data_IF_686660371509
#
_entry.id   IF_686660371509
#
_cell.length_a   1.000
_cell.length_b   1.000
_cell.length_c   1.000
_cell.angle_alpha   90.00
_cell.angle_beta   90.00
_cell.angle_gamma   90.00
#
_symmetry.space_group_name_H-M   'P 1'
#
loop_
_entity.id
_entity.type
_entity.pdbx_description
1 polymer ?
#
# COMPACT_ATOMS: atom_id res chain seq x y z
N UNK A 1 10.80 -14.92 -5.33
CA UNK A 1 9.55 -16.27 -5.94
C UNK A 1 8.77 -15.09 -6.89
N UNK A 2 8.05 -15.03 -7.62
CA UNK A 2 7.07 -14.73 -8.79
C UNK A 2 5.76 -14.20 -8.09
N UNK A 3 5.16 -13.48 -8.31
CA UNK A 3 3.71 -13.00 -7.51
C UNK A 3 2.90 -14.03 -8.50
N UNK A 4 1.66 -14.19 -7.88
CA UNK A 4 0.90 -15.29 -8.87
C UNK A 4 -0.15 -14.02 -9.59
N UNK A 5 -0.73 -13.05 -8.91
CA UNK A 5 -1.07 -11.85 -9.56
C UNK A 5 -0.34 -11.10 -10.24
N UNK A 6 -0.91 -11.16 -11.63
CA UNK A 6 0.15 -10.46 -12.30
C UNK A 6 -0.47 -9.40 -14.34
N UNK A 7 0.20 -8.72 -13.89
CA UNK A 7 -0.15 -8.00 -15.46
C UNK A 7 0.88 -7.36 -16.23
N UNK A 8 1.00 -8.08 -17.07
CA UNK A 8 2.01 -7.59 -18.36
C UNK A 8 3.33 -7.70 -17.43
N UNK A 9 3.73 -8.95 -16.97
CA UNK A 9 4.91 -9.28 -15.98
C UNK A 9 5.26 -8.42 -14.96
N UNK A 10 4.05 -7.91 -14.85
CA UNK A 10 4.50 -7.03 -13.17
C UNK A 10 3.82 -7.43 -12.25
N UNK A 11 3.99 -7.59 -10.46
CA UNK A 11 2.42 -8.01 -9.77
C UNK A 11 1.74 -6.82 -9.95
N UNK A 12 0.66 -7.44 -9.76
CA UNK A 12 -0.89 -6.11 -9.85
C UNK A 12 -0.57 -5.22 -8.67
N UNK A 13 -0.66 -6.34 -7.25
CA UNK A 13 -0.63 -5.94 -6.05
C UNK A 13 0.35 -4.67 -5.86
N UNK A 14 1.98 -4.55 -6.12
CA UNK A 14 2.92 -3.62 -6.24
C UNK A 14 2.19 -2.39 -7.35
N UNK A 15 1.50 -2.64 -7.93
CA UNK A 15 1.31 -1.42 -9.56
C UNK A 15 0.41 -0.87 -8.67
N UNK A 16 -0.98 -1.43 -7.41
CA UNK A 16 -2.21 -0.61 -7.18
C UNK A 16 -1.04 -0.27 -5.96
N UNK A 17 -0.38 -0.48 -5.11
CA UNK A 17 -0.26 -0.07 -3.84
C UNK A 17 0.15 1.33 -3.03
N UNK A 18 0.62 1.85 -4.55
CA UNK A 18 0.88 3.84 -4.50
C UNK A 18 -0.17 4.20 -4.47
N UNK A 19 -1.73 4.04 -4.92
CA UNK A 19 -2.70 4.76 -4.66
C UNK A 19 -3.46 4.67 -3.12
N UNK A 20 -3.91 3.30 -2.20
CA UNK A 20 -3.71 4.19 -0.73
C UNK A 20 -2.63 4.70 0.26
N UNK A 21 -1.89 3.98 0.02
CA UNK A 21 -0.79 4.99 0.61
C UNK A 21 -0.05 6.19 0.08
N UNK A 22 -0.29 6.61 -1.15
CA UNK A 22 -0.18 8.16 -1.57
C UNK A 22 -1.96 8.86 -0.78
N UNK A 23 -2.47 8.33 -1.09
CA UNK A 23 -4.38 8.97 -0.63
C UNK A 23 -4.12 8.88 0.64
N UNK A 24 -4.36 7.73 1.79
CA UNK A 24 -4.49 7.82 2.40
C UNK A 24 -3.20 8.95 3.24
N UNK A 25 -2.02 8.61 2.95
CA UNK A 25 -1.01 9.72 4.02
C UNK A 25 -1.18 10.93 3.42
N UNK A 26 -1.54 11.46 1.98
CA UNK A 26 -1.92 12.86 1.75
C UNK A 26 -2.84 13.36 2.56
N UNK A 27 -4.01 12.51 2.91
CA UNK A 27 -5.27 12.92 3.76
C UNK A 27 -4.43 13.90 5.28
N UNK A 28 -3.60 13.73 5.41
CA UNK A 28 -2.57 13.88 7.12
C UNK A 28 -2.42 15.27 6.44
N UNK A 29 -1.86 15.64 5.49
CA UNK A 29 -1.11 16.99 5.18
C UNK A 29 -2.36 17.78 5.24
N UNK A 30 -3.49 17.22 4.12
CA UNK A 30 -5.13 18.39 4.63
C UNK A 30 -5.77 18.46 5.53
N UNK A 31 -5.21 17.50 7.03
CA UNK A 31 -6.09 17.53 8.06
C UNK A 31 -5.00 18.93 9.14
N UNK A 32 -3.53 18.67 8.25
CA UNK A 32 -2.88 19.81 9.26
C UNK A 32 -3.40 21.33 8.62
N UNK A 33 -3.42 21.16 7.42
CA UNK A 33 -3.55 22.20 6.42
C UNK A 33 -5.52 22.90 7.19
N UNK A 34 -6.33 22.02 7.68
CA UNK A 34 -7.10 22.28 8.16
C UNK A 34 -7.05 22.92 9.74
N UNK A 35 -6.11 21.98 10.64
CA UNK A 35 -5.78 23.00 11.83
C UNK A 35 -5.21 24.10 11.88
N UNK A 36 -4.05 24.54 11.06
CA UNK A 36 -3.27 25.31 10.92
C UNK A 36 -4.22 26.95 10.48
N UNK A 37 -5.54 26.71 9.21
CA UNK A 37 -5.94 27.87 8.45
C UNK A 37 -7.44 27.85 8.75
N UNK A 38 -8.11 26.81 9.82
CA UNK A 38 -9.16 26.84 9.65
C UNK A 38 -10.09 26.51 8.60
N UNK A 39 -9.93 26.98 7.50
CA UNK A 39 -10.47 26.37 6.60
C UNK A 39 -11.51 24.97 6.32
N UNK A 40 -12.39 24.91 6.51
CA UNK A 40 -13.33 23.78 6.01
C UNK A 40 -13.25 22.91 4.81
N UNK A 41 -12.94 23.77 3.47
CA UNK A 41 -12.10 22.91 2.91
C UNK A 41 -11.14 22.14 3.10
N UNK A 42 -10.10 22.05 3.68
CA UNK A 42 -8.91 21.02 3.38
C UNK A 42 -9.22 20.01 4.19
N UNK A 43 -10.25 20.00 5.16
CA UNK A 43 -10.93 18.61 5.79
C UNK A 43 -11.67 18.23 5.39
N UNK A 44 -12.35 18.79 4.26
CA UNK A 44 -13.38 18.13 3.12
C UNK A 44 -12.59 16.89 2.09
N UNK A 45 -11.21 18.08 1.84
CA UNK A 45 -10.36 17.86 0.63
C UNK A 45 -9.63 15.81 1.79
N UNK A 46 -9.50 15.98 2.69
CA UNK A 46 -8.72 15.08 3.85
C UNK A 46 -10.05 14.17 3.74
N UNK A 47 -11.10 13.98 3.43
CA UNK A 47 -12.47 13.18 4.06
C UNK A 47 -12.47 12.01 2.50
N UNK A 48 -12.51 13.29 1.39
CA UNK A 48 -12.78 12.44 -0.04
C UNK A 48 -11.19 11.82 -0.04
N UNK A 49 -10.46 12.01 0.33
CA UNK A 49 -9.41 11.21 -0.07
C UNK A 49 -8.85 10.31 0.55
N UNK A 50 -9.42 10.06 1.86
CA UNK A 50 -9.23 8.66 2.96
C UNK A 50 -10.65 8.08 2.12
N UNK A 51 -11.82 8.27 2.02
CA UNK A 51 -12.57 7.38 1.08
C UNK A 51 -11.78 7.10 -0.37
N UNK A 52 -11.22 7.51 -1.10
CA UNK A 52 -10.57 7.25 -2.43
C UNK A 52 -9.55 6.00 -2.08
N UNK A 53 -8.87 6.49 -0.75
CA UNK A 53 -7.72 5.49 -0.22
C UNK A 53 -8.09 4.23 -0.01
N UNK A 54 -9.57 4.33 0.78
CA UNK A 54 -9.88 3.08 0.98
C UNK A 54 -10.31 2.19 0.19
N UNK A 55 -11.14 2.94 -0.63
CA UNK A 55 -11.20 2.20 -1.65
C UNK A 55 -10.35 1.77 -2.98
N UNK A 56 -9.39 2.36 -3.26
CA UNK A 56 -8.23 1.72 -3.87
C UNK A 56 -7.31 0.62 -2.80
N UNK A 57 -7.48 1.08 -1.25
CA UNK A 57 -6.82 -0.30 -0.10
C UNK A 57 -7.79 -1.55 -0.58
N UNK A 58 -8.60 -1.72 -0.88
CA UNK A 58 -9.82 -2.88 -0.99
C UNK A 58 -9.24 -3.48 -2.66
N UNK A 59 -9.79 -2.65 -2.97
CA UNK A 59 -9.21 -3.41 -4.68
C UNK A 59 -7.34 -3.75 -4.35
N UNK A 60 -6.51 -3.42 -3.86
CA UNK A 60 -5.16 -3.61 -3.79
C UNK A 60 -5.32 -5.14 -2.73
N UNK A 61 -5.84 -4.83 -2.10
CA UNK A 61 -6.03 -5.92 -1.02
C UNK A 61 -6.06 -7.34 -1.32
N UNK A 62 -7.13 -7.66 -2.76
CA UNK A 62 -7.18 -9.16 -2.96
C UNK A 62 -6.15 -9.86 -3.49
N UNK A 63 -5.38 -9.06 -4.44
CA UNK A 63 -4.27 -9.22 -4.68
C UNK A 63 -3.17 -9.65 -4.06
N UNK A 64 -2.85 -8.67 -2.98
CA UNK A 64 -1.77 -8.81 -2.02
C UNK A 64 -2.33 -10.00 -1.45
N UNK A 65 -3.56 -10.37 -0.81
CA UNK A 65 -3.90 -12.11 -0.26
C UNK A 65 -3.54 -12.88 -1.17
N UNK A 66 -3.86 -13.10 -2.21
CA UNK A 66 -3.53 -14.24 -3.69
C UNK A 66 -2.07 -14.31 -3.40
N UNK A 67 -0.87 -12.93 -3.47
CA UNK A 67 0.35 -13.30 -3.43
C UNK A 67 1.10 -14.23 -2.16
N UNK A 68 0.53 -13.34 -1.02
CA UNK A 68 0.50 -13.96 0.46
C UNK A 68 0.52 -15.40 0.38
N UNK A 69 -0.48 -15.87 -0.44
CA UNK A 69 -1.22 -17.44 -0.23
C UNK A 69 0.16 -17.63 -0.57
N UNK A 70 0.43 -17.91 -1.91
CA UNK A 70 1.41 -18.56 -2.52
C UNK A 70 2.51 -18.65 -1.98
N UNK A 71 3.00 -17.51 -1.05
CA UNK A 71 4.05 -17.63 -0.08
C UNK A 71 4.31 -19.38 0.55
N UNK A 72 5.31 -20.19 0.41
CA UNK A 72 5.63 -21.09 1.14
C UNK A 72 5.13 -21.40 2.65
N UNK A 73 4.74 -21.92 3.77
CA UNK A 73 4.52 -21.92 4.70
C UNK A 73 5.94 -22.49 5.36
N UNK A 74 5.85 -21.84 6.63
CA UNK A 74 7.15 -21.87 7.30
C UNK A 74 8.86 -20.66 7.22
N UNK A 75 8.42 -19.94 6.30
CA UNK A 75 9.07 -18.71 5.47
C UNK A 75 9.16 -17.61 5.97
N UNK A 76 10.66 -16.90 6.41
CA UNK A 76 10.43 -15.47 6.69
C UNK A 76 9.43 -14.91 6.06
N UNK A 77 9.43 -15.22 4.49
CA UNK A 77 8.81 -14.21 3.83
C UNK A 77 7.20 -14.35 4.46
N UNK A 78 7.21 -15.30 4.47
CA UNK A 78 5.18 -15.89 4.98
C UNK A 78 4.66 -15.01 6.07
N UNK A 79 5.68 -14.86 7.35
CA UNK A 79 5.56 -14.31 8.38
C UNK A 79 5.83 -12.66 8.55
N UNK A 80 6.43 -11.98 7.94
CA UNK A 80 6.32 -10.49 7.45
C UNK A 80 5.13 -10.53 6.71
N UNK A 81 5.23 -11.05 5.14
CA UNK A 81 3.85 -10.70 4.16
C UNK A 81 2.39 -10.79 5.55
N UNK A 82 2.54 -11.96 7.04
CA UNK A 82 1.51 -11.72 7.45
C UNK A 82 1.21 -10.70 8.24
N UNK A 83 2.17 -10.05 9.22
CA UNK A 83 2.87 -8.75 9.79
C UNK A 83 2.41 -7.54 8.79
N UNK A 84 2.78 -7.78 7.79
CA UNK A 84 2.08 -6.87 6.22
C UNK A 84 0.86 -6.35 6.22
N UNK A 85 0.12 -7.20 5.90
CA UNK A 85 -1.33 -7.58 5.41
C UNK A 85 -1.75 -7.38 6.57
N UNK A 86 -1.69 -7.90 7.79
CA UNK A 86 -2.47 -7.60 9.30
C UNK A 86 -2.60 -6.09 9.37
N UNK A 87 -0.95 -5.90 9.19
CA UNK A 87 -1.00 -4.07 9.60
C UNK A 87 -1.97 -3.19 8.68
N UNK A 88 -2.15 -3.81 7.14
CA UNK A 88 -2.53 -2.45 6.40
C UNK A 88 -3.93 -2.86 6.68
N UNK A 89 -4.45 -4.47 7.25
CA UNK A 89 -6.31 -4.16 7.57
C UNK A 89 -6.73 -3.52 9.14
N UNK A 90 -5.62 -3.01 9.77
CA UNK A 90 -6.06 -2.37 10.45
C UNK A 90 -5.70 -1.07 10.65
N UNK A 91 -5.11 -0.56 9.66
CA UNK A 91 -4.47 1.09 8.73
C UNK A 91 -5.61 0.98 8.20
N UNK A 92 -6.35 0.11 7.02
CA UNK A 92 -7.80 0.74 7.01
C UNK A 92 -9.06 0.68 7.88
N UNK A 93 -8.78 0.03 8.70
CA UNK A 93 -10.17 0.11 9.59
C UNK A 93 -10.05 1.00 10.40
N UNK A 94 -9.08 2.07 10.77
CA UNK A 94 -8.14 3.40 11.50
C UNK A 94 -9.04 4.12 10.44
N UNK A 95 -8.50 4.10 9.51
CA UNK A 95 -9.08 5.18 8.58
C UNK A 95 -10.54 5.19 8.08
N UNK A 96 -11.27 3.85 8.13
CA UNK A 96 -12.48 3.67 8.07
C UNK A 96 -13.41 4.63 8.83
N UNK A 97 -12.81 4.19 10.52
CA UNK A 97 -13.72 4.85 11.62
C UNK A 97 -13.31 6.13 11.66
N UNK A 98 -11.93 6.67 10.96
CA UNK A 98 -12.07 8.06 10.88
C UNK A 98 -12.88 9.08 9.93
N UNK A 99 -13.13 8.26 8.67
CA UNK A 99 -14.11 8.47 8.13
C UNK A 99 -15.85 8.70 8.58
N UNK A 100 -15.94 7.30 8.70
CA UNK A 100 -17.73 7.27 9.12
C UNK A 100 -17.44 8.60 10.28
N UNK A 101 -16.72 8.83 11.47
CA UNK A 101 -16.77 10.09 12.38
C UNK A 101 -16.89 11.49 11.70
N UNK A 102 -16.37 11.76 10.56
CA UNK A 102 -16.67 12.87 9.37
C UNK A 102 -17.38 12.96 8.61
N UNK A 103 -18.43 11.84 8.54
CA UNK A 103 -19.47 11.86 7.35
C UNK A 103 -20.29 12.80 7.37
N UNK A 104 -20.61 13.39 8.62
CA UNK A 104 -21.84 14.58 8.96
C UNK A 104 -21.43 16.19 8.82
N UNK A 105 -20.36 16.13 9.27
CA UNK A 105 -19.44 17.37 9.04
C UNK A 105 -17.94 17.38 8.30
N UNK A 106 -17.94 16.68 7.08
CA UNK A 106 -16.27 16.09 6.73
C UNK A 106 -15.85 17.64 6.73
N UNK A 107 -16.21 19.13 6.65
CA UNK A 107 -15.12 20.06 6.54
C UNK A 107 -14.82 20.64 8.07
N UNK A 108 -15.07 19.94 9.43
CA UNK A 108 -15.15 19.98 10.85
C UNK A 108 -14.29 18.96 11.58
N UNK A 109 -13.67 18.00 11.01
CA UNK A 109 -13.42 16.87 11.97
C UNK A 109 -13.23 16.93 13.47
N UNK A 110 -13.56 16.08 13.97
CA UNK A 110 -13.53 15.95 15.71
C UNK A 110 -11.94 15.79 15.32
N UNK A 111 -11.19 15.93 16.73
CA UNK A 111 -9.89 15.61 17.07
C UNK A 111 -9.62 14.63 16.69
N UNK A 112 -10.29 13.55 17.83
CA UNK A 112 -9.99 12.04 17.59
C UNK A 112 -10.14 11.84 16.41
N UNK A 113 -10.87 12.44 15.21
CA UNK A 113 -10.74 11.59 13.50
C UNK A 113 -9.36 11.89 12.84
N UNK A 114 -9.00 12.79 13.42
CA UNK A 114 -7.51 13.42 12.76
C UNK A 114 -6.79 12.78 13.58
N UNK A 115 -6.96 12.30 15.69
CA UNK A 115 -5.67 11.34 15.82
C UNK A 115 -5.90 10.15 15.13
N UNK A 116 -7.20 9.61 14.75
CA UNK A 116 -7.33 8.16 14.03
C UNK A 116 -6.28 7.64 12.70
N UNK A 117 -6.41 9.00 12.20
CA UNK A 117 -5.73 8.99 10.44
C UNK A 117 -4.39 9.41 10.87
N UNK A 118 -3.81 10.11 11.79
CA UNK A 118 -2.43 10.24 12.08
C UNK A 118 -1.62 8.53 12.38
N UNK A 119 -2.44 8.21 13.85
CA UNK A 119 -1.75 7.23 14.05
C UNK A 119 -1.99 5.80 12.74
N UNK A 120 -3.05 5.88 12.18
CA UNK A 120 -2.91 4.64 11.05
C UNK A 120 -1.90 5.23 10.05
N UNK A 121 -1.77 6.54 9.77
CA UNK A 121 -0.08 6.84 8.79
C UNK A 121 1.09 6.30 9.61
N UNK A 122 1.27 6.39 10.70
CA UNK A 122 2.10 6.37 11.23
C UNK A 122 2.40 4.59 11.32
N UNK A 123 1.08 3.54 11.39
CA UNK A 123 1.77 2.44 11.17
C UNK A 123 1.29 2.41 9.61
N UNK A 124 0.75 2.67 8.66
CA UNK A 124 1.19 2.66 7.22
C UNK A 124 2.69 2.59 6.92
N UNK A 125 3.69 3.86 7.38
CA UNK A 125 4.84 4.06 7.78
C UNK A 125 6.03 2.57 7.96
N UNK A 126 5.17 1.63 9.16
CA UNK A 126 5.67 0.64 9.38
C UNK A 126 5.59 -0.25 8.98
N UNK A 127 4.49 -0.84 7.89
CA UNK A 127 3.80 -1.36 7.16
C UNK A 127 4.36 -1.51 6.10
N UNK A 128 4.51 -0.64 5.18
CA UNK A 128 5.16 -0.24 4.39
C UNK A 128 6.83 -0.34 4.28
N UNK A 129 7.49 -0.15 5.10
CA UNK A 129 8.49 -0.70 5.68
C UNK A 129 8.50 -2.09 5.59
N UNK A 130 7.79 -3.04 6.15
CA UNK A 130 7.47 -4.09 5.83
C UNK A 130 7.13 -4.96 4.71
N UNK A 131 6.98 -4.03 3.40
CA UNK A 131 6.50 -4.02 2.34
C UNK A 131 7.35 -4.07 1.91
N UNK A 132 8.52 -3.30 1.57
CA UNK A 132 10.05 -2.68 1.06
C UNK A 132 11.08 -4.08 1.48
N UNK A 133 10.77 -4.70 2.53
CA UNK A 133 11.56 -6.11 3.03
C UNK A 133 11.01 -7.20 1.94
N UNK A 134 9.55 -7.53 2.15
CA UNK A 134 9.48 -8.05 1.34
C UNK A 134 10.02 -8.39 -0.62
N UNK A 135 9.82 -6.94 -0.69
CA UNK A 135 10.51 -7.06 -2.17
C UNK A 135 11.72 -6.64 -2.29
N UNK A 136 12.49 -6.01 -1.66
CA UNK A 136 13.78 -5.54 -1.59
C UNK A 136 14.66 -6.87 -1.23
N UNK A 137 14.50 -7.39 -0.18
CA UNK A 137 15.33 -8.56 0.33
C UNK A 137 14.66 -10.08 0.38
N UNK A 138 13.35 -10.15 0.30
CA UNK A 138 12.75 -11.32 0.03
C UNK A 138 13.02 -11.91 -1.46
N UNK A 139 12.49 -10.69 -2.03
CA UNK A 139 12.32 -11.06 -3.22
C UNK A 139 10.73 -11.37 -3.84
N UNK A 140 10.20 -11.19 -3.02
CA UNK A 140 8.85 -11.62 -3.52
C UNK A 140 8.26 -10.46 -4.29
N UNK A 141 7.38 -11.50 -6.07
CA UNK A 141 6.89 -10.56 -6.75
C UNK A 141 8.56 -10.20 -7.46
N UNK A 142 9.13 -10.35 -7.07
CA UNK A 142 11.30 -10.17 -8.18
C UNK A 142 11.04 -11.29 -9.41
N UNK A 143 11.11 -10.59 -10.43
CA UNK A 143 11.81 -12.28 -11.51
C UNK A 143 12.76 -12.70 -11.14
N UNK A 144 12.80 -14.12 -11.11
CA UNK A 144 14.76 -14.95 -11.05
C UNK A 144 15.44 -14.42 -12.13
N UNK A 145 16.05 -14.26 -11.61
CA UNK A 145 17.44 -13.68 -12.47
C UNK A 145 17.21 -11.77 -12.90
N UNK A 146 16.53 -11.05 -12.48
CA UNK A 146 16.12 -9.93 -12.45
C UNK A 146 17.57 -9.12 -12.18
N UNK A 147 18.04 -8.50 -13.10
CA UNK A 147 18.97 -7.57 -13.09
C UNK A 147 19.06 -6.57 -14.01
N UNK A 148 20.29 -5.60 -13.96
CA UNK A 148 19.93 -3.68 -14.61
C UNK A 148 20.17 -3.96 -16.13
N UNK A 149 19.88 -5.27 -16.48
CA UNK A 149 20.25 -5.32 -18.18
C UNK A 149 19.35 -6.96 -18.32
N UNK A 150 18.25 -6.94 -17.68
CA UNK A 150 17.24 -8.15 -18.04
C UNK A 150 16.51 -7.55 -19.18
N UNK A 151 15.66 -7.77 -19.85
CA UNK A 151 14.84 -7.69 -21.29
C UNK A 151 13.65 -7.33 -20.86
N UNK A 152 12.89 -6.23 -21.45
CA UNK A 152 11.60 -6.17 -20.93
C UNK A 152 10.66 -6.93 -20.68
N UNK A 153 9.72 -6.92 -19.98
CA UNK A 153 8.87 -7.88 -19.68
C UNK A 153 7.54 -7.71 -20.55
N UNK A 154 7.39 -7.50 -21.60
CA UNK A 154 6.78 -7.65 -22.80
C UNK A 154 7.40 -8.23 -23.96
N UNK A 155 8.81 -8.27 -23.61
CA UNK A 155 9.67 -9.25 -24.77
C UNK A 155 9.84 -10.32 -25.21
N UNK A 156 8.95 -11.56 -24.10
CA UNK A 156 8.87 -12.64 -24.07
C UNK A 156 9.90 -13.27 -23.42
N UNK A 157 11.19 -12.43 -23.10
CA UNK A 157 12.63 -13.25 -22.70
C UNK A 157 12.34 -13.27 -21.62
N UNK A 158 12.81 -14.43 -20.61
CA UNK A 158 13.73 -14.56 -19.69
C UNK A 158 14.30 -13.40 -18.60
N UNK A 159 14.06 -13.25 -17.36
CA UNK A 159 15.23 -12.20 -16.86
C UNK A 159 16.40 -12.50 -16.94
N UNK A 160 16.49 -13.95 -16.49
CA UNK A 160 18.08 -14.24 -16.67
C UNK A 160 18.71 -14.66 -17.92
N UNK A 161 18.38 -14.21 -19.21
CA UNK A 161 18.77 -14.46 -20.17
C UNK A 161 20.11 -13.73 -20.57
N UNK A 162 20.21 -12.50 -19.68
CA UNK A 162 21.44 -11.66 -20.36
C UNK A 162 22.54 -11.36 -19.63
N UNK A 163 23.05 -13.05 -18.65
CA UNK A 163 24.06 -12.75 -17.46
C UNK A 163 25.47 -13.20 -18.26
N UNK A 164 25.64 -14.17 -19.47
CA UNK A 164 26.31 -14.83 -20.22
C UNK A 164 27.14 -14.58 -21.38
N UNK A 165 26.59 -13.10 -22.01
CA UNK A 165 27.97 -12.57 -22.91
C UNK A 165 28.97 -11.23 -22.43
N UNK A 166 29.83 -11.63 -21.42
CA UNK A 166 30.78 -10.50 -21.43
C UNK A 166 32.33 -11.81 -21.69
#
# INVERSE_FOLDING_TARGET
MRAKARLFGHPIHQMLIVFPLGLLGTSLFFDIAHLATGNPLWGTIAYWLIVAGILSGLVAAPFGLIDWLAIPPGTRAKRIGRLHGGGNVVVLLLFAVSWWMRRDAPGAPEGLAIGLSAAAVLLALVTGWLGGELVGRLGVGVDEGANLDAPSSLSGRPAAGSAGRR
#
